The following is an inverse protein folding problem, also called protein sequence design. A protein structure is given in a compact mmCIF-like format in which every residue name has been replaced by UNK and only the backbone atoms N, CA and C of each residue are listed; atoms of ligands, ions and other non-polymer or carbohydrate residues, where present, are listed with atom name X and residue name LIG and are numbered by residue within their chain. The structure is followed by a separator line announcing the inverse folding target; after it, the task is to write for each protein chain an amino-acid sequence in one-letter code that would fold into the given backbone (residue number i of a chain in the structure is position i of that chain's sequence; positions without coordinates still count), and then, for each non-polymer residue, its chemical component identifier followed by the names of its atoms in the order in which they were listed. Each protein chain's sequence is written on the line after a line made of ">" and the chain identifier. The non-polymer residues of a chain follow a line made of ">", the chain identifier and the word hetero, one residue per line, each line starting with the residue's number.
data_IF_305713288070
#
_entry.id   IF_305713288070
#
_cell.length_a   1.000
_cell.length_b   1.000
_cell.length_c   1.000
_cell.angle_alpha   90.00
_cell.angle_beta   90.00
_cell.angle_gamma   90.00
#
_symmetry.space_group_name_H-M   'P 1'
#
loop_
_entity.id
_entity.type
_entity.pdbx_description
1 polymer ?
#
# COMPACT_ATOMS: atom_id res chain seq x y z
N UNK A 1 -0.91 6.84 55.19
CA UNK A 1 -0.36 6.36 53.19
C UNK A 1 -1.33 6.02 52.84
N UNK A 2 -2.42 4.67 53.13
CA UNK A 2 -2.86 3.51 52.31
C UNK A 2 -4.02 4.32 51.64
N UNK A 3 -4.92 4.95 52.30
CA UNK A 3 -6.06 5.93 51.60
C UNK A 3 -5.28 6.87 50.74
N UNK A 4 -4.05 7.69 50.75
CA UNK A 4 -3.68 8.11 49.72
C UNK A 4 -3.24 7.71 48.31
N UNK A 5 -2.78 6.74 48.48
CA UNK A 5 -2.29 5.78 47.12
C UNK A 5 -3.56 4.87 46.60
N UNK A 6 -4.27 4.36 47.26
CA UNK A 6 -5.43 3.90 46.82
C UNK A 6 -6.32 4.84 46.48
N UNK A 7 -6.59 6.35 46.75
CA UNK A 7 -7.15 7.41 45.95
C UNK A 7 -6.47 7.83 44.83
N UNK A 8 -5.18 8.15 45.08
CA UNK A 8 -4.60 8.40 43.73
C UNK A 8 -4.74 7.38 42.45
N UNK A 9 -4.50 5.98 42.99
CA UNK A 9 -4.57 4.81 42.10
C UNK A 9 -6.18 4.71 41.35
N UNK A 10 -6.68 5.03 42.38
CA UNK A 10 -8.47 5.08 41.55
C UNK A 10 -8.73 6.11 40.21
N UNK A 11 -8.22 7.02 40.96
CA UNK A 11 -8.31 8.47 40.00
C UNK A 11 -7.51 8.00 38.53
N UNK A 12 -6.27 7.89 39.12
CA UNK A 12 -5.00 6.89 37.93
C UNK A 12 -5.96 6.37 36.58
N UNK A 13 -6.60 4.84 37.65
CA UNK A 13 -7.36 3.95 36.62
C UNK A 13 -8.83 4.50 35.99
N UNK A 14 -9.37 5.35 36.12
CA UNK A 14 -10.64 6.31 35.75
C UNK A 14 -9.96 6.81 34.71
N UNK A 15 -9.20 7.63 34.78
CA UNK A 15 -8.19 8.65 33.66
C UNK A 15 -7.92 7.81 32.86
N UNK A 16 -6.82 6.94 32.70
CA UNK A 16 -6.99 5.50 31.65
C UNK A 16 -8.22 4.89 30.95
N UNK A 17 -9.23 4.72 32.05
CA UNK A 17 -10.41 4.21 31.60
C UNK A 17 -11.31 5.12 30.34
N UNK A 18 -11.57 6.63 30.89
CA UNK A 18 -12.10 7.18 30.20
C UNK A 18 -10.95 8.08 28.79
N UNK A 19 -9.28 7.84 29.01
CA UNK A 19 -9.07 7.97 27.66
C UNK A 19 -8.50 7.18 26.63
N UNK A 20 -8.58 5.64 27.21
CA UNK A 20 -8.44 4.74 26.00
C UNK A 20 -10.38 4.51 25.27
N UNK A 21 -11.14 4.71 26.49
CA UNK A 21 -12.66 4.77 25.89
C UNK A 21 -12.73 5.85 24.89
N UNK A 22 -12.20 6.56 24.93
CA UNK A 22 -12.38 7.57 24.32
C UNK A 22 -11.72 7.39 22.34
N UNK A 23 -10.03 6.87 22.61
CA UNK A 23 -9.46 6.69 21.50
C UNK A 23 -10.56 5.34 20.90
N UNK A 24 -11.01 4.59 21.70
CA UNK A 24 -11.76 3.78 21.04
C UNK A 24 -13.17 3.50 20.57
N UNK A 25 -13.67 4.48 21.06
CA UNK A 25 -14.71 4.99 20.49
C UNK A 25 -14.30 5.57 19.26
N UNK A 26 -13.41 6.72 19.19
CA UNK A 26 -12.84 7.74 17.98
C UNK A 26 -12.69 6.55 16.78
N UNK A 27 -11.77 5.20 16.89
CA UNK A 27 -11.77 4.21 16.36
C UNK A 27 -12.70 3.45 15.59
N UNK A 28 -13.58 3.31 16.66
CA UNK A 28 -15.01 2.46 15.91
C UNK A 28 -15.72 3.00 15.34
N UNK A 29 -15.77 4.79 14.93
CA UNK A 29 -16.55 5.45 14.62
C UNK A 29 -15.94 5.64 12.89
N UNK A 30 -14.45 5.65 12.80
CA UNK A 30 -13.56 5.96 11.51
C UNK A 30 -13.11 4.75 10.59
N UNK A 31 -13.44 3.81 11.50
CA UNK A 31 -12.77 2.51 11.10
C UNK A 31 -13.18 2.47 9.60
N UNK A 32 -14.76 2.77 9.16
CA UNK A 32 -14.84 2.81 7.99
C UNK A 32 -14.99 3.53 6.89
N UNK A 33 -14.70 4.71 7.38
CA UNK A 33 -14.29 5.91 6.89
C UNK A 33 -12.49 5.36 6.49
N UNK A 34 -11.73 5.36 7.37
CA UNK A 34 -10.65 4.74 7.26
C UNK A 34 -10.34 3.50 6.09
N UNK A 35 -11.67 2.51 6.23
CA UNK A 35 -11.31 1.34 5.33
C UNK A 35 -11.48 1.96 3.57
N UNK A 36 -12.72 3.42 3.49
CA UNK A 36 -12.69 3.71 2.25
C UNK A 36 -11.64 4.11 1.42
N UNK A 37 -10.98 4.98 1.87
CA UNK A 37 -9.87 5.81 2.08
C UNK A 37 -8.57 4.80 1.19
N UNK A 38 -8.81 3.83 2.58
CA UNK A 38 -7.30 2.57 2.01
C UNK A 38 -7.98 1.71 0.37
N UNK A 39 -9.24 1.84 -0.20
CA UNK A 39 -9.71 1.40 -1.09
C UNK A 39 -9.50 2.88 -2.23
N UNK A 40 -9.71 3.78 -2.01
CA UNK A 40 -9.62 4.87 -3.14
C UNK A 40 -8.08 5.00 -3.31
N UNK A 41 -7.25 5.07 -2.18
CA UNK A 41 -6.18 5.20 -2.37
C UNK A 41 -5.58 3.60 -3.09
N UNK A 42 -5.87 2.53 -2.94
CA UNK A 42 -5.51 0.97 -3.07
C UNK A 42 -6.10 1.48 -4.77
N UNK A 43 -6.97 1.53 -5.63
CA UNK A 43 -7.40 2.14 -6.95
C UNK A 43 -6.78 3.49 -7.43
N UNK A 44 -6.02 4.67 -6.78
CA UNK A 44 -5.25 5.39 -6.95
C UNK A 44 -4.24 4.97 -8.05
N UNK A 45 -3.38 4.28 -7.16
CA UNK A 45 -2.25 3.73 -7.22
C UNK A 45 -2.39 2.45 -8.56
N UNK A 46 -3.25 1.67 -8.41
CA UNK A 46 -3.57 0.93 -9.42
C UNK A 46 -3.92 1.71 -11.02
N UNK A 47 -4.67 2.62 -10.77
CA UNK A 47 -4.88 3.34 -12.12
C UNK A 47 -3.54 4.40 -12.32
N UNK A 48 -2.85 4.74 -11.61
CA UNK A 48 -1.34 5.36 -11.92
C UNK A 48 -0.62 4.03 -12.62
N UNK A 49 -0.81 2.72 -12.54
CA UNK A 49 -0.12 1.74 -12.94
C UNK A 49 -0.29 0.69 -14.14
N UNK A 50 -1.44 1.34 -14.46
CA UNK A 50 -2.19 0.42 -15.54
C UNK A 50 -3.05 1.41 -15.22
N UNK A 51 -3.26 2.77 -16.74
CA UNK A 51 -3.97 3.55 -17.57
C UNK A 51 -5.50 3.23 -18.12
N UNK A 52 -6.69 3.73 -17.47
CA UNK A 52 -7.87 2.85 -18.28
C UNK A 52 -7.74 2.77 -19.76
N UNK A 53 -7.49 2.84 -20.48
CA UNK A 53 -6.73 2.30 -21.74
C UNK A 53 -6.84 0.91 -21.60
N UNK A 54 -6.10 0.43 -20.31
CA UNK A 54 -6.08 -1.00 -20.47
C UNK A 54 -6.96 -1.72 -20.06
N UNK A 55 -7.92 -1.14 -19.67
CA UNK A 55 -9.18 -1.94 -18.64
C UNK A 55 -10.37 -1.33 -18.52
N UNK A 56 -11.38 -1.85 -18.48
CA UNK A 56 -12.52 -1.44 -17.84
C UNK A 56 -13.38 -2.28 -16.43
N UNK A 57 -12.71 -2.85 -16.13
CA UNK A 57 -13.15 -3.71 -15.19
C UNK A 57 -12.73 -2.90 -13.69
N UNK A 58 -13.64 -3.08 -12.26
CA UNK A 58 -12.87 -3.25 -10.98
C UNK A 58 -11.46 -3.22 -10.98
N UNK A 59 -10.60 -2.93 -10.78
CA UNK A 59 -8.79 -3.44 -10.48
C UNK A 59 -9.24 -4.18 -9.06
N UNK A 60 -9.35 -3.61 -8.12
CA UNK A 60 -9.41 -3.44 -6.66
C UNK A 60 -9.75 -5.09 -6.54
N UNK A 61 -11.15 -5.31 -7.25
CA UNK A 61 -12.40 -6.60 -7.20
C UNK A 61 -11.41 -8.12 -8.04
N UNK A 62 -10.73 -7.24 -8.61
CA UNK A 62 -10.10 -8.40 -9.72
C UNK A 62 -8.63 -9.13 -8.91
N UNK A 63 -8.50 -9.04 -7.63
CA UNK A 63 -6.96 -9.22 -6.88
C UNK A 63 -7.50 -11.01 -7.13
N UNK A 64 -5.66 -11.57 -7.19
CA UNK A 64 -5.51 -12.84 -6.83
C UNK A 64 -4.16 -12.65 -6.32
N UNK A 65 -3.98 -13.77 -5.87
CA UNK A 65 -2.43 -14.21 -5.23
C UNK A 65 -1.51 -15.09 -5.84
N UNK A 66 -0.32 -14.04 -5.69
CA UNK A 66 1.11 -15.21 -6.97
C UNK A 66 2.07 -15.07 -5.95
N UNK A 67 2.85 -16.19 -6.19
CA UNK A 67 4.12 -17.11 -5.30
C UNK A 67 5.14 -17.24 -6.41
N UNK A 68 6.19 -16.12 -6.23
CA UNK A 68 7.51 -16.43 -7.41
C UNK A 68 8.71 -15.73 -6.68
N UNK A 69 9.76 -16.25 -6.66
CA UNK A 69 10.98 -15.42 -6.45
C UNK A 69 11.25 -14.53 -7.43
N UNK A 70 11.05 -14.42 -8.46
CA UNK A 70 11.44 -13.55 -9.21
C UNK A 70 10.50 -12.02 -8.76
N UNK A 71 9.73 -12.15 -7.08
CA UNK A 71 8.79 -10.84 -6.90
C UNK A 71 9.66 -10.04 -6.08
N UNK A 72 11.37 -10.73 -5.98
CA UNK A 72 11.68 -10.56 -4.76
C UNK A 72 11.83 -10.82 -3.01
N UNK A 73 10.78 -11.88 -2.77
CA UNK A 73 9.94 -12.00 -1.69
C UNK A 73 9.57 -13.58 -2.12
N UNK A 74 10.14 -14.58 -0.56
CA UNK A 74 9.06 -15.82 -0.63
C UNK A 74 7.49 -15.92 -0.39
N UNK A 75 7.40 -14.32 0.05
CA UNK A 75 5.94 -14.19 0.55
C UNK A 75 5.03 -14.03 -0.73
N UNK A 76 4.24 -14.82 -0.51
CA UNK A 76 2.67 -14.32 -1.42
C UNK A 76 2.27 -12.93 -1.57
N UNK A 77 1.90 -12.33 -2.61
CA UNK A 77 1.77 -11.03 -3.12
C UNK A 77 0.35 -10.75 -4.07
N UNK A 78 -0.28 -9.83 -4.12
CA UNK A 78 -1.31 -9.58 -4.71
C UNK A 78 -1.12 -9.26 -5.99
N UNK A 79 -1.52 -9.67 -7.11
CA UNK A 79 -1.46 -9.15 -8.23
C UNK A 79 -2.81 -8.77 -8.96
N UNK A 80 -3.56 -8.27 -9.34
CA UNK A 80 -4.85 -7.00 -9.94
C UNK A 80 -4.70 -7.36 -11.24
N UNK A 81 -6.20 -7.98 -11.89
CA UNK A 81 -6.07 -8.27 -13.25
C UNK A 81 -6.50 -7.45 -14.00
N UNK A 82 -6.25 -6.61 -14.93
CA UNK A 82 -6.87 -5.67 -15.88
C UNK A 82 -7.35 -6.15 -17.06
N UNK A 83 -8.60 -6.21 -17.37
CA UNK A 83 -9.56 -6.71 -18.67
C UNK A 83 -10.07 -5.39 -19.25
N UNK A 84 -10.34 -5.43 -20.61
CA UNK A 84 -10.59 -4.51 -21.60
C UNK A 84 -11.85 -5.68 -22.42
N UNK A 85 -12.77 -4.91 -22.58
CA UNK A 85 -13.73 -5.97 -23.12
C UNK A 85 -14.01 -7.17 -22.86
N UNK A 86 -14.05 -7.60 -21.29
CA UNK A 86 -13.80 -8.67 -21.33
C UNK A 86 -12.26 -9.97 -21.20
N UNK A 87 -11.81 -9.20 -22.25
CA UNK A 87 -10.02 -9.92 -22.31
C UNK A 87 -8.93 -9.61 -21.78
N UNK A 88 -8.32 -9.99 -20.67
CA UNK A 88 -7.16 -9.65 -20.10
C UNK A 88 -6.08 -9.04 -21.19
N UNK A 89 -5.66 -7.71 -20.73
CA UNK A 89 -4.94 -6.88 -20.87
C UNK A 89 -3.62 -6.86 -20.54
N UNK A 90 -3.49 -6.44 -18.75
CA UNK A 90 -2.74 -6.10 -18.29
C UNK A 90 -2.70 -6.82 -16.75
N UNK A 91 -1.92 -6.32 -15.88
CA UNK A 91 -2.35 -6.50 -14.36
C UNK A 91 -0.71 -5.64 -13.82
N UNK A 92 -1.03 -5.73 -12.68
CA UNK A 92 -0.70 -4.99 -11.88
C UNK A 92 -0.02 -5.91 -10.68
N UNK A 93 1.41 -5.58 -10.48
CA UNK A 93 1.83 -6.98 -9.45
C UNK A 93 2.45 -6.27 -8.21
N UNK A 94 2.57 -6.52 -6.86
CA UNK A 94 3.18 -6.27 -6.31
C UNK A 94 4.27 -6.86 -5.72
N UNK A 95 6.02 -6.21 -5.46
CA UNK A 95 6.85 -6.92 -5.87
C UNK A 95 7.77 -6.27 -4.49
N UNK A 96 8.83 -6.85 -4.01
CA UNK A 96 9.70 -6.13 -2.99
C UNK A 96 10.99 -6.10 -3.75
N UNK A 97 11.56 -4.97 -3.62
CA UNK A 97 12.93 -4.93 -4.09
C UNK A 97 13.86 -5.19 -1.99
N UNK A 98 14.34 -6.09 -2.38
CA UNK A 98 14.54 -6.38 -0.96
C UNK A 98 15.84 -5.77 -0.45
N UNK A 99 17.10 -5.47 -1.45
CA UNK A 99 18.35 -4.22 -1.41
C UNK A 99 18.58 -3.09 -1.32
N UNK A 100 17.04 -2.86 -0.33
CA UNK A 100 17.18 -1.29 -0.17
C UNK A 100 18.44 -0.55 0.80
N UNK A 101 18.67 0.32 0.96
CA UNK A 101 19.76 0.86 1.82
C UNK A 101 19.67 0.47 3.01
N UNK A 102 17.76 1.08 3.48
CA UNK A 102 17.37 1.15 5.08
C UNK A 102 16.33 0.30 4.71
N UNK A 103 16.12 -0.90 4.52
CA UNK A 103 15.14 -1.91 4.51
C UNK A 103 14.75 -2.26 3.00
N UNK A 104 13.47 -3.32 2.85
CA UNK A 104 12.57 -3.60 1.66
C UNK A 104 11.99 -1.94 1.26
N UNK A 105 12.29 -2.14 -0.32
CA UNK A 105 11.18 -1.19 -1.30
C UNK A 105 9.63 -2.09 -1.22
N UNK A 106 8.55 -1.77 -0.87
CA UNK A 106 7.63 -2.37 -1.64
C UNK A 106 7.23 -1.83 -2.73
N UNK A 107 6.88 -2.25 -4.06
CA UNK A 107 6.50 -2.25 -5.20
C UNK A 107 5.17 -2.40 -5.78
N UNK A 108 4.67 -1.76 -6.75
CA UNK A 108 3.51 -2.07 -7.33
C UNK A 108 4.20 -2.19 -8.64
N UNK A 109 3.89 -3.24 -9.81
CA UNK A 109 4.43 -2.73 -11.33
C UNK A 109 3.52 -3.69 -12.51
N UNK A 110 3.23 -2.70 -13.05
CA UNK A 110 1.77 -2.83 -14.26
C UNK A 110 2.47 -3.56 -15.33
N UNK A 111 2.04 -4.20 -16.13
CA UNK A 111 2.21 -5.30 -17.35
C UNK A 111 1.56 -5.09 -18.43
N UNK A 112 1.58 -4.65 -19.27
CA UNK A 112 0.71 -5.59 -20.22
C UNK A 112 0.91 -6.47 -21.01
N UNK A 113 -0.25 -7.24 -21.55
CA UNK A 113 0.34 -8.67 -22.47
C UNK A 113 1.37 -9.20 -23.04
N UNK A 114 1.95 -7.06 -24.07
CA UNK A 114 3.11 -7.71 -24.45
C UNK A 114 4.17 -7.62 -23.88
N UNK A 115 4.52 -7.88 -22.19
CA UNK A 115 5.56 -7.53 -21.61
C UNK A 115 5.94 -6.19 -21.30
N UNK A 116 6.04 -4.98 -21.92
CA UNK A 116 5.75 -3.77 -21.74
C UNK A 116 5.40 -3.60 -20.57
N UNK A 117 5.81 -2.64 -19.34
CA UNK A 117 5.70 -2.07 -18.10
C UNK A 117 5.23 -1.18 -18.64
N UNK A 118 4.08 -0.56 -17.97
CA UNK A 118 3.04 0.25 -17.95
C UNK A 118 2.84 1.26 -16.87
N UNK A 119 3.36 0.97 -15.80
CA UNK A 119 4.07 1.91 -14.67
C UNK A 119 4.11 0.94 -13.67
N UNK A 120 5.21 1.71 -12.70
CA UNK A 120 5.86 1.41 -11.36
C UNK A 120 5.27 2.38 -10.32
N UNK A 121 5.19 2.06 -8.96
CA UNK A 121 4.92 3.12 -7.84
C UNK A 121 5.39 2.22 -6.51
N UNK A 122 6.21 3.23 -5.59
CA UNK A 122 6.50 2.47 -4.28
C UNK A 122 5.28 2.59 -3.89
N UNK A 123 5.29 1.49 -3.32
CA UNK A 123 4.10 1.37 -1.98
C UNK A 123 4.71 1.60 -0.53
N UNK A 124 6.04 1.71 -0.49
CA UNK A 124 6.51 1.87 0.63
C UNK A 124 7.79 1.66 0.90
N UNK A 125 8.78 2.60 1.62
CA UNK A 125 9.98 2.32 1.88
C UNK A 125 10.66 3.49 2.97
N UNK A 126 11.60 2.56 3.58
CA UNK A 126 12.17 3.60 4.37
C UNK A 126 13.81 4.34 4.21
N UNK A 127 14.15 4.41 3.20
CA UNK A 127 14.81 5.32 2.84
C UNK A 127 15.24 6.96 2.89
N UNK A 128 16.27 7.45 2.93
CA UNK A 128 16.64 8.51 3.94
C UNK A 128 16.31 9.57 3.20
N UNK A 129 15.61 10.95 3.06
CA UNK A 129 15.28 12.01 2.95
C UNK A 129 16.29 12.90 2.12
N UNK A 130 16.12 13.08 0.99
CA UNK A 130 16.50 13.21 0.12
C UNK A 130 17.90 12.59 -0.54
N UNK A 131 18.40 11.76 -0.27
CA UNK A 131 19.15 11.21 -0.78
C UNK A 131 18.31 9.36 -1.55
N UNK A 132 17.76 8.62 -0.89
CA UNK A 132 16.97 8.04 -1.96
C UNK A 132 15.74 7.28 -1.79
N UNK A 133 14.72 8.39 -0.87
CA UNK A 133 13.62 8.39 -1.63
C UNK A 133 13.19 9.28 -2.73
N UNK A 134 14.11 9.28 -3.90
CA UNK A 134 13.92 10.17 -5.14
C UNK A 134 13.49 8.87 -6.01
N UNK A 135 13.28 7.39 -4.87
CA UNK A 135 12.08 6.35 -5.68
C UNK A 135 10.54 6.71 -5.86
N UNK A 136 10.41 6.91 -5.06
CA UNK A 136 8.82 7.93 -4.59
C UNK A 136 8.45 9.29 -5.90
N UNK A 137 7.67 8.87 -6.49
CA UNK A 137 7.32 9.97 -7.58
C UNK A 137 6.56 11.32 -6.90
N UNK A 138 6.60 11.11 -5.89
CA UNK A 138 6.31 12.70 -4.78
C UNK A 138 7.34 13.71 -5.01
N UNK A 139 8.70 13.03 -5.08
CA UNK A 139 9.84 13.61 -4.89
C UNK A 139 10.96 13.65 -6.19
N UNK A 140 10.59 12.85 -7.21
CA UNK A 140 11.54 12.57 -8.44
C UNK A 140 10.52 11.81 -9.34
N UNK A 141 10.82 11.93 -10.85
CA UNK A 141 10.21 11.26 -11.54
C UNK A 141 11.09 10.21 -12.05
N UNK A 142 12.45 9.85 -11.56
CA UNK A 142 13.01 8.55 -11.39
C UNK A 142 12.36 7.29 -11.85
N UNK A 143 11.46 7.05 -11.22
CA UNK A 143 10.04 5.69 -11.06
C UNK A 143 10.06 6.02 -12.57
N UNK A 144 9.29 6.83 -13.38
CA UNK A 144 8.98 7.17 -14.70
C UNK A 144 10.13 6.22 -15.81
N UNK A 145 11.07 6.47 -15.59
CA UNK A 145 12.38 6.13 -16.65
C UNK A 145 11.97 3.99 -16.78
N UNK A 146 10.93 3.54 -15.47
CA UNK A 146 10.73 2.39 -15.79
C UNK A 146 9.52 1.97 -17.19
N UNK A 147 8.87 3.51 -17.27
CA UNK A 147 7.52 3.10 -18.47
C UNK A 147 8.01 2.91 -19.81
N UNK A 148 7.69 2.02 -20.42
CA UNK A 148 7.67 1.15 -21.50
C UNK A 148 8.69 0.28 -21.70
N UNK A 149 9.59 -0.01 -21.13
CA UNK A 149 10.57 -1.08 -20.53
C UNK A 149 10.31 -2.41 -20.99
N UNK A 150 11.26 -3.60 -21.24
CA UNK A 150 10.66 -4.78 -21.45
C UNK A 150 11.97 -5.45 -20.58
#
# INVERSE_FOLDING_TARGET
>A
MLTAIRKNGLILAVFACVSTGLVALTYALTANQIQRQEQKQLLQVLNQVIPHKYHDNSLAEACTLVNDAELGTPKTMHAYLAKRGGEPSAIAIETIAPDGYNGEIKLIVGIANNGSVLGVRVLAHQETPGLGDKVDLRISNWVLGFNGQQ
#
